data_IF_443319784815
#
_entry.id   IF_443319784815
#
_cell.length_a   1.000
_cell.length_b   1.000
_cell.length_c   1.000
_cell.angle_alpha   90.00
_cell.angle_beta   90.00
_cell.angle_gamma   90.00
#
_symmetry.space_group_name_H-M   'P 1'
#
loop_
_entity.id
_entity.type
_entity.pdbx_description
1 polymer ?
#
# COMPACT_ATOMS: atom_id res chain seq x y z
N UNK A 1 7.85 -72.57 2.33
CA UNK A 1 6.93 -71.11 3.26
C UNK A 1 6.98 -70.48 2.37
N UNK A 2 5.89 -70.71 0.99
CA UNK A 2 4.53 -70.00 1.67
C UNK A 2 4.35 -68.54 1.55
N UNK A 3 3.43 -67.81 0.77
CA UNK A 3 2.21 -68.62 -0.61
C UNK A 3 2.18 -67.16 -1.27
N UNK A 4 1.52 -67.55 -2.50
CA UNK A 4 1.21 -66.21 -3.56
C UNK A 4 0.00 -66.65 -3.13
N UNK A 5 -0.86 -65.18 -3.71
CA UNK A 5 -2.14 -65.30 -4.21
C UNK A 5 -3.39 -64.59 -3.26
N UNK A 6 -3.90 -63.93 -3.01
CA UNK A 6 -5.03 -63.53 -3.88
C UNK A 6 -5.73 -62.31 -4.43
N UNK A 7 -5.93 -61.71 -5.76
CA UNK A 7 -6.23 -60.49 -5.85
C UNK A 7 -8.10 -60.91 -5.58
N UNK A 8 -9.03 -59.75 -5.04
CA UNK A 8 -10.71 -59.99 -5.77
C UNK A 8 -10.58 -58.35 -5.76
N UNK A 9 -11.35 -58.27 -6.72
CA UNK A 9 -12.27 -56.89 -6.81
C UNK A 9 -13.49 -56.72 -5.91
N UNK A 10 -14.18 -55.25 -5.45
CA UNK A 10 -14.80 -55.37 -5.07
C UNK A 10 -15.53 -54.04 -5.76
N UNK A 11 -16.42 -53.86 -6.99
CA UNK A 11 -16.59 -52.85 -7.33
C UNK A 11 -17.55 -51.94 -6.28
N UNK A 12 -17.54 -50.55 -6.26
CA UNK A 12 -18.18 -49.09 -6.84
C UNK A 12 -19.58 -49.61 -5.03
N UNK A 13 -19.98 -48.32 -4.97
CA UNK A 13 -20.10 -47.11 -5.97
C UNK A 13 -19.00 -45.33 -5.42
N UNK A 14 -18.45 -44.91 -6.57
CA UNK A 14 -18.16 -43.83 -6.50
C UNK A 14 -18.64 -42.50 -5.57
N UNK A 15 -18.11 -41.62 -4.55
CA UNK A 15 -18.59 -40.57 -4.08
C UNK A 15 -17.39 -39.64 -4.86
N UNK A 16 -17.55 -39.41 -5.80
CA UNK A 16 -16.38 -38.28 -6.64
C UNK A 16 -17.38 -36.77 -5.99
N UNK A 17 -16.74 -36.53 -5.09
CA UNK A 17 -16.68 -35.28 -4.42
C UNK A 17 -15.54 -34.63 -4.61
N UNK A 18 -15.04 -34.01 -5.95
CA UNK A 18 -13.95 -33.36 -6.08
C UNK A 18 -13.18 -32.52 -5.30
N UNK A 19 -12.49 -33.24 -4.64
CA UNK A 19 -10.98 -32.78 -4.16
C UNK A 19 -10.87 -31.39 -4.74
N UNK A 20 -10.89 -30.14 -4.36
CA UNK A 20 -10.45 -29.08 -5.16
C UNK A 20 -8.98 -28.81 -4.81
N UNK A 21 -7.81 -29.66 -4.61
CA UNK A 21 -6.49 -29.57 -3.97
C UNK A 21 -6.09 -28.00 -4.18
N UNK A 22 -5.99 -27.28 -2.60
CA UNK A 22 -5.55 -25.72 -2.65
C UNK A 22 -6.57 -25.27 -1.78
N UNK A 23 -7.48 -25.58 -1.36
CA UNK A 23 -8.28 -24.60 -0.67
C UNK A 23 -8.47 -25.22 0.98
N UNK A 24 -8.49 -23.92 1.65
CA UNK A 24 -8.51 -24.32 3.01
C UNK A 24 -9.80 -25.09 3.48
N UNK A 25 -9.83 -26.22 4.15
CA UNK A 25 -11.08 -26.58 4.79
C UNK A 25 -11.79 -26.24 5.22
N UNK A 26 -11.84 -24.91 5.74
CA UNK A 26 -12.78 -24.36 6.81
C UNK A 26 -12.54 -22.52 6.10
N UNK A 27 -13.76 -22.26 6.98
CA UNK A 27 -13.94 -21.03 6.23
C UNK A 27 -14.29 -19.90 7.69
N UNK A 28 -13.54 -18.69 7.72
CA UNK A 28 -13.79 -17.61 8.78
C UNK A 28 -14.99 -16.90 8.71
N UNK A 29 -15.78 -16.99 9.65
CA UNK A 29 -16.85 -16.29 9.84
C UNK A 29 -16.94 -15.13 10.73
N UNK A 30 -17.32 -14.24 10.51
CA UNK A 30 -16.91 -13.12 11.29
C UNK A 30 -18.73 -12.31 11.13
N UNK A 31 -19.33 -11.98 12.82
CA UNK A 31 -20.15 -11.61 13.53
C UNK A 31 -20.03 -10.83 14.26
N UNK A 32 -20.62 -9.23 14.21
CA UNK A 32 -20.29 -8.37 15.62
C UNK A 32 -18.91 -8.64 16.62
N UNK A 33 -17.91 -8.22 14.88
CA UNK A 33 -16.32 -8.21 15.66
C UNK A 33 -15.61 -9.21 15.66
N UNK A 34 -16.83 -10.42 16.17
CA UNK A 34 -15.89 -11.40 16.62
C UNK A 34 -15.96 -12.99 15.40
N UNK A 35 -14.74 -13.49 15.17
CA UNK A 35 -14.33 -14.75 14.34
C UNK A 35 -14.05 -16.24 14.98
N UNK A 36 -15.09 -16.90 14.17
CA UNK A 36 -14.90 -18.10 14.18
C UNK A 36 -14.64 -18.91 13.01
N UNK A 37 -14.22 -20.36 12.89
CA UNK A 37 -13.85 -20.79 11.62
C UNK A 37 -15.00 -22.23 11.96
N UNK A 38 -15.50 -22.34 10.19
CA UNK A 38 -16.64 -23.52 10.59
C UNK A 38 -16.27 -24.57 9.11
N UNK A 39 -16.34 -25.65 9.11
CA UNK A 39 -16.15 -26.53 7.81
C UNK A 39 -16.90 -25.77 6.55
N UNK A 40 -16.34 -26.21 5.70
CA UNK A 40 -16.12 -25.90 4.49
C UNK A 40 -17.35 -26.62 3.28
N UNK A 41 -18.83 -25.87 3.37
CA UNK A 41 -19.64 -26.89 3.04
C UNK A 41 -19.90 -26.35 1.78
N UNK A 42 -20.29 -27.26 0.42
CA UNK A 42 -20.91 -27.02 -1.01
C UNK A 42 -22.51 -26.69 -1.05
N UNK A 43 -22.91 -27.18 0.08
CA UNK A 43 -24.49 -26.97 0.50
C UNK A 43 -24.53 -25.79 1.73
N UNK A 44 -25.40 -24.83 0.79
CA UNK A 44 -25.69 -22.99 1.73
C UNK A 44 -26.43 -23.21 3.05
N UNK A 45 -27.11 -24.48 3.50
CA UNK A 45 -28.05 -24.66 4.54
C UNK A 45 -27.26 -25.43 5.31
N UNK A 46 -26.27 -26.22 4.92
CA UNK A 46 -25.14 -26.73 5.84
C UNK A 46 -24.42 -25.95 6.62
N UNK A 47 -23.98 -25.18 5.84
CA UNK A 47 -23.12 -23.37 5.82
C UNK A 47 -23.98 -22.48 7.16
N UNK A 48 -25.55 -22.42 7.00
CA UNK A 48 -25.78 -21.52 7.35
C UNK A 48 -26.44 -22.42 9.22
N UNK A 49 -26.25 -23.68 9.49
CA UNK A 49 -26.32 -24.60 10.06
C UNK A 49 -25.04 -24.57 11.10
N UNK A 50 -24.12 -24.86 10.15
CA UNK A 50 -22.72 -24.78 10.50
C UNK A 50 -22.35 -23.30 11.79
N UNK A 51 -22.57 -22.41 11.10
CA UNK A 51 -22.74 -20.81 11.66
C UNK A 51 -23.64 -20.80 12.81
N UNK A 52 -24.49 -21.09 13.26
CA UNK A 52 -25.65 -21.09 13.82
C UNK A 52 -25.03 -21.97 15.02
N UNK A 53 -24.65 -23.00 14.67
CA UNK A 53 -23.59 -23.96 15.79
C UNK A 53 -22.74 -23.15 16.27
N UNK A 54 -21.92 -22.73 15.78
CA UNK A 54 -20.49 -22.39 16.05
C UNK A 54 -20.49 -20.88 16.57
N UNK A 55 -21.21 -19.83 15.77
CA UNK A 55 -21.18 -18.65 16.44
C UNK A 55 -22.07 -18.41 17.49
N UNK A 56 -21.16 -17.63 18.67
CA UNK A 56 -21.89 -16.95 19.61
C UNK A 56 -22.58 -15.83 19.34
N UNK A 57 -24.09 -15.82 19.55
CA UNK A 57 -25.15 -14.68 19.58
C UNK A 57 -26.08 -15.30 18.35
N UNK A 58 -25.88 -15.96 17.37
CA UNK A 58 -27.11 -16.80 16.51
C UNK A 58 -27.58 -17.87 16.99
N UNK A 59 -26.97 -18.60 18.13
CA UNK A 59 -27.38 -19.76 18.23
C UNK A 59 -28.88 -20.05 18.54
N UNK A 60 -29.53 -18.74 18.86
CA UNK A 60 -30.62 -18.31 19.30
C UNK A 60 -31.91 -17.87 18.26
N UNK A 61 -31.13 -17.63 16.52
CA UNK A 61 -31.62 -16.86 15.93
C UNK A 61 -32.35 -17.98 15.07
N UNK A 62 -33.60 -17.27 14.48
CA UNK A 62 -34.32 -17.83 13.71
C UNK A 62 -33.45 -18.31 12.18
N UNK A 63 -33.60 -18.86 11.46
CA UNK A 63 -32.38 -19.39 10.45
C UNK A 63 -32.84 -18.64 9.40
N UNK A 64 -34.02 -17.88 8.97
CA UNK A 64 -34.10 -17.16 7.90
C UNK A 64 -33.70 -15.65 7.87
N UNK A 65 -33.17 -15.24 9.06
CA UNK A 65 -32.76 -14.22 9.61
C UNK A 65 -31.50 -14.08 9.61
N UNK A 66 -30.56 -15.40 8.85
CA UNK A 66 -29.22 -15.02 9.07
C UNK A 66 -29.08 -14.71 7.28
N UNK A 67 -28.33 -13.52 7.15
CA UNK A 67 -27.53 -13.29 6.19
C UNK A 67 -26.20 -13.65 5.76
N UNK A 68 -25.14 -14.30 4.91
CA UNK A 68 -24.41 -14.60 4.63
C UNK A 68 -23.83 -12.94 3.15
N UNK A 69 -23.20 -12.52 4.20
CA UNK A 69 -22.36 -11.22 3.29
C UNK A 69 -20.91 -12.25 2.80
N UNK A 70 -20.37 -11.51 1.19
CA UNK A 70 -19.16 -11.83 1.13
C UNK A 70 -17.98 -10.84 0.49
N UNK A 71 -17.04 -10.37 0.50
CA UNK A 71 -16.68 -9.23 -0.40
C UNK A 71 -16.48 -9.62 -1.49
N UNK A 72 -16.79 -8.80 -2.51
CA UNK A 72 -16.51 -9.07 -4.20
C UNK A 72 -15.64 -8.31 -4.69
N UNK A 73 -14.86 -8.86 -5.24
CA UNK A 73 -13.35 -7.63 -5.60
C UNK A 73 -13.98 -6.77 -7.01
N UNK A 74 -15.19 -7.31 -7.50
CA UNK A 74 -15.44 -6.94 -8.76
C UNK A 74 -16.60 -5.73 -8.25
N UNK A 75 -16.83 -5.55 -6.97
CA UNK A 75 -18.07 -4.45 -6.22
C UNK A 75 -17.23 -3.57 -5.43
N UNK A 76 -16.19 -3.69 -4.90
CA UNK A 76 -15.48 -3.54 -3.50
C UNK A 76 -16.48 -3.40 -2.41
N UNK A 77 -17.42 -3.90 -2.17
CA UNK A 77 -17.91 -4.05 -1.14
C UNK A 77 -18.49 -6.07 -0.76
N UNK A 78 -19.25 -5.88 0.63
CA UNK A 78 -19.74 -6.78 1.11
C UNK A 78 -21.31 -7.04 0.63
N UNK A 79 -21.37 -7.94 -0.69
CA UNK A 79 -22.36 -8.44 -0.93
C UNK A 79 -23.17 -9.17 -0.47
N UNK A 80 -24.88 -9.38 -0.56
CA UNK A 80 -25.76 -10.36 0.25
C UNK A 80 -25.53 -11.85 -0.95
N UNK A 81 -24.97 -13.07 0.05
CA UNK A 81 -24.87 -14.20 -0.96
C UNK A 81 -25.81 -15.00 -1.05
N UNK A 82 -26.74 -15.32 -2.16
CA UNK A 82 -27.86 -15.62 -2.02
C UNK A 82 -27.69 -17.74 -2.35
N UNK A 83 -28.47 -18.14 -1.96
CA UNK A 83 -28.19 -19.94 -2.04
C UNK A 83 -27.47 -20.07 -3.41
N UNK A 84 -28.50 -19.63 -4.55
CA UNK A 84 -27.95 -20.10 -5.99
C UNK A 84 -26.56 -19.53 -6.39
N UNK A 85 -26.23 -18.59 -6.02
CA UNK A 85 -24.68 -18.47 -6.10
C UNK A 85 -23.70 -18.69 -5.35
N UNK A 86 -23.36 -19.66 -3.93
CA UNK A 86 -22.75 -19.99 -3.11
C UNK A 86 -22.28 -21.08 -3.67
N UNK A 87 -22.31 -22.30 -4.39
CA UNK A 87 -21.31 -23.20 -4.38
C UNK A 87 -20.31 -22.48 -5.94
N UNK A 88 -20.84 -21.10 -6.15
CA UNK A 88 -19.83 -20.56 -7.52
C UNK A 88 -19.02 -20.30 -7.19
N UNK A 89 -19.14 -19.27 -5.95
CA UNK A 89 -18.45 -18.02 -5.14
C UNK A 89 -17.60 -18.79 -3.73
N UNK A 90 -17.88 -19.64 -3.44
CA UNK A 90 -17.46 -20.62 -2.16
C UNK A 90 -16.09 -20.84 -2.43
N UNK A 91 -15.64 -21.38 -3.67
CA UNK A 91 -14.24 -21.32 -3.88
C UNK A 91 -12.95 -20.26 -3.76
N UNK A 92 -13.74 -18.90 -3.95
CA UNK A 92 -12.98 -17.95 -4.31
C UNK A 92 -12.59 -17.20 -2.24
N UNK A 93 -14.02 -17.80 -1.36
CA UNK A 93 -14.39 -17.28 -0.77
C UNK A 93 -13.04 -17.67 0.90
N UNK A 94 -12.35 -16.65 1.39
CA UNK A 94 -11.53 -17.07 3.14
C UNK A 94 -12.61 -17.00 4.11
N UNK A 95 -12.98 -15.89 4.02
CA UNK A 95 -13.91 -14.74 5.14
C UNK A 95 -15.47 -15.00 4.26
N UNK A 96 -16.27 -15.17 5.51
CA UNK A 96 -17.74 -14.58 4.97
C UNK A 96 -18.16 -13.92 6.36
N UNK A 97 -19.08 -12.75 5.82
CA UNK A 97 -19.30 -11.96 7.51
C UNK A 97 -20.94 -12.49 7.09
N UNK A 98 -21.52 -12.53 8.31
CA UNK A 98 -23.06 -12.71 8.99
C UNK A 98 -23.86 -11.70 9.43
N UNK A 99 -24.97 -11.47 8.97
CA UNK A 99 -25.87 -10.10 9.80
C UNK A 99 -27.03 -10.65 10.02
N UNK A 100 -28.46 -10.01 11.12
CA UNK A 100 -29.35 -10.42 11.07
C UNK A 100 -30.34 -9.68 10.01
N UNK A 101 -31.38 -9.86 9.59
CA UNK A 101 -32.05 -9.11 8.36
C UNK A 101 -33.01 -8.49 9.78
N UNK A 102 -33.75 -7.14 9.98
CA UNK A 102 -34.23 -6.61 10.67
C UNK A 102 -34.83 -5.50 9.98
N UNK A 103 -36.22 -6.07 9.61
CA UNK A 103 -37.49 -5.63 8.79
C UNK A 103 -38.53 -6.47 8.55
N UNK A 104 -40.03 -6.13 9.70
CA UNK A 104 -41.22 -5.72 9.42
C UNK A 104 -41.77 -6.14 10.66
N UNK A 105 -42.72 -4.82 10.57
CA UNK A 105 -43.64 -4.42 11.75
C UNK A 105 -45.10 -5.36 11.51
N UNK A 106 -45.79 -5.09 12.85
CA UNK A 106 -47.38 -5.51 12.65
C UNK A 106 -47.79 -6.92 13.05
N UNK A 107 -48.63 -7.14 13.32
CA UNK A 107 -49.53 -6.64 14.90
C UNK A 107 -49.95 -7.79 15.79
N UNK A 108 -50.47 -6.93 17.16
CA UNK A 108 -51.68 -7.56 17.90
C UNK A 108 -52.14 -6.66 19.17
N UNK A 109 -53.21 -6.17 19.07
CA UNK A 109 -53.61 -5.46 20.78
C UNK A 109 -54.04 -5.82 21.60
N UNK A 110 -54.20 -4.94 22.85
CA UNK A 110 -55.06 -5.31 23.75
C UNK A 110 -54.67 -6.03 25.04
N UNK A 111 -54.63 -5.26 26.12
CA UNK A 111 -54.85 -4.00 27.11
C UNK A 111 -54.82 -4.29 28.02
N UNK A 112 -55.32 -3.34 29.14
CA UNK A 112 -55.62 -2.90 30.12
C UNK A 112 -54.81 -3.71 31.27
N UNK A 113 -54.70 -3.54 32.59
CA UNK A 113 -55.05 -2.30 33.61
C UNK A 113 -54.56 -2.24 34.80
N UNK A 114 -53.89 -1.32 35.94
CA UNK A 114 -54.17 -1.79 37.01
C UNK A 114 -53.03 -0.89 37.78
N UNK A 115 -53.38 0.27 38.69
CA UNK A 115 -52.80 1.02 39.56
C UNK A 115 -51.84 0.39 40.62
N UNK A 116 -50.63 1.39 41.06
CA UNK A 116 -50.80 1.43 42.53
C UNK A 116 -49.73 0.33 43.56
N UNK A 117 -49.16 1.38 44.20
CA UNK A 117 -49.03 1.33 45.38
C UNK A 117 -47.76 0.46 46.51
N UNK A 118 -46.58 1.30 46.51
CA UNK A 118 -45.98 0.86 47.86
C UNK A 118 -44.58 0.07 48.42
N UNK A 119 -43.50 0.76 48.45
CA UNK A 119 -42.39 0.59 49.19
C UNK A 119 -43.35 0.04 50.65
N UNK A 120 -42.84 -0.85 52.04
CA UNK A 120 -41.41 -0.87 52.31
C UNK A 120 -40.64 -2.37 52.70
N UNK A 121 -39.28 -1.38 52.69
CA UNK A 121 -38.39 -2.48 54.50
C UNK A 121 -37.89 -3.61 54.22
N UNK A 122 -36.62 -3.73 55.04
CA UNK A 122 -35.85 -4.44 55.72
C UNK A 122 -35.36 -5.56 55.65
N UNK A 123 -33.39 -5.55 54.96
CA UNK A 123 -32.55 -6.55 56.22
C UNK A 123 -33.02 -7.31 56.14
N UNK A 124 -31.48 -7.80 55.70
CA UNK A 124 -30.46 -8.65 57.39
C UNK A 124 -29.29 -9.48 56.60
N UNK A 125 -28.31 -8.61 56.84
CA UNK A 125 -27.18 -9.37 57.52
C UNK A 125 -25.92 -9.63 56.46
N UNK A 126 -24.58 -9.15 56.73
CA UNK A 126 -23.21 -9.34 55.97
C UNK A 126 -22.47 -10.36 56.63
N UNK A 127 -21.76 -11.44 56.07
CA UNK A 127 -19.99 -11.69 56.69
C UNK A 127 -20.04 -12.49 55.55
N UNK A 128 -18.89 -12.84 55.18
CA UNK A 128 -17.16 -11.97 56.17
C UNK A 128 -16.14 -11.64 54.60
N UNK A 129 -15.18 -10.75 55.69
CA UNK A 129 -14.15 -10.02 54.59
C UNK A 129 -13.18 -11.08 53.69
N UNK A 130 -12.63 -10.84 52.67
CA UNK A 130 -11.00 -10.69 53.20
C UNK A 130 -10.41 -9.72 52.73
N UNK A 131 -9.22 -8.97 53.26
CA UNK A 131 -7.84 -8.24 53.07
C UNK A 131 -7.69 -7.34 52.04
N UNK A 132 -7.21 -6.29 52.65
CA UNK A 132 -6.44 -4.95 51.98
C UNK A 132 -5.26 -5.33 51.27
N UNK A 133 -4.90 -4.98 50.03
CA UNK A 133 -3.68 -4.69 49.89
C UNK A 133 -3.82 -3.63 48.52
N UNK A 134 -3.13 -2.25 48.77
CA UNK A 134 -3.20 -1.14 47.54
C UNK A 134 -2.52 -1.36 46.14
N UNK A 135 -3.81 -0.68 45.34
CA UNK A 135 -3.10 0.16 44.26
C UNK A 135 -4.24 1.39 43.59
N UNK A 136 -3.52 2.34 43.90
CA UNK A 136 -3.97 3.34 42.85
C UNK A 136 -5.34 3.35 42.72
N UNK A 137 -6.08 4.68 42.84
CA UNK A 137 -7.19 5.53 41.93
C UNK A 137 -7.10 5.29 40.15
N UNK A 138 -7.62 4.59 39.76
CA UNK A 138 -8.07 4.67 38.14
C UNK A 138 -9.43 5.46 38.20
N UNK A 139 -9.75 6.45 38.10
CA UNK A 139 -11.00 7.84 38.34
C UNK A 139 -11.84 6.91 37.19
N UNK A 140 -12.76 6.34 37.54
CA UNK A 140 -13.63 5.78 36.90
C UNK A 140 -14.61 6.89 36.03
N UNK A 141 -14.08 6.84 34.88
CA UNK A 141 -14.50 8.16 33.95
C UNK A 141 -16.03 6.98 32.97
N UNK A 142 -17.06 7.50 34.03
CA UNK A 142 -18.42 7.13 33.05
C UNK A 142 -18.32 7.82 32.01
N UNK A 143 -19.13 7.33 31.54
CA UNK A 143 -19.70 7.72 30.21
C UNK A 143 -19.87 9.54 30.10
N UNK A 144 -19.05 10.12 28.92
CA UNK A 144 -20.00 10.72 27.79
C UNK A 144 -19.49 10.14 26.67
N UNK A 145 -20.84 9.94 26.06
CA UNK A 145 -21.10 9.54 23.95
C UNK A 145 -21.46 11.13 24.17
N UNK A 146 -20.15 11.75 23.36
CA UNK A 146 -20.48 12.86 22.85
C UNK A 146 -20.18 12.47 21.47
N UNK A 147 -21.66 12.52 21.20
CA UNK A 147 -21.63 12.35 19.35
C UNK A 147 -20.49 13.18 18.91
N UNK A 148 -19.64 12.27 17.94
CA UNK A 148 -18.94 12.98 17.07
C UNK A 148 -19.02 13.81 16.43
N UNK A 149 -18.42 14.35 16.17
CA UNK A 149 -18.38 15.66 14.86
C UNK A 149 -18.42 14.59 13.49
N UNK A 150 -18.39 15.11 12.31
CA UNK A 150 -18.24 14.57 11.34
C UNK A 150 -17.73 15.38 10.69
N UNK A 151 -16.37 15.28 9.77
CA UNK A 151 -15.65 16.14 8.65
C UNK A 151 -15.38 15.41 7.98
N UNK A 152 -15.49 15.94 6.34
CA UNK A 152 -14.56 15.39 5.26
C UNK A 152 -13.48 15.74 5.29
N UNK A 153 -12.83 14.53 4.51
CA UNK A 153 -11.30 14.63 4.30
C UNK A 153 -11.56 14.69 2.21
N UNK A 154 -10.76 15.79 1.60
CA UNK A 154 -10.91 15.95 0.09
C UNK A 154 -10.00 14.85 -0.48
N UNK A 155 -10.04 14.24 -1.59
CA UNK A 155 -9.00 14.05 -2.23
C UNK A 155 -8.54 15.43 -3.54
N UNK A 156 -7.24 15.34 -4.20
CA UNK A 156 -6.74 16.23 -4.90
C UNK A 156 -8.08 15.80 -6.25
N UNK A 157 -8.37 13.83 -6.45
CA UNK A 157 -8.85 13.60 -7.38
C UNK A 157 -10.63 13.96 -7.17
N UNK A 158 -10.86 14.51 -6.69
CA UNK A 158 -12.36 15.41 -5.33
C UNK A 158 -13.38 13.80 -5.33
N UNK A 159 -12.30 13.41 -4.49
CA UNK A 159 -13.21 11.98 -3.96
C UNK A 159 -13.28 12.65 -1.86
N UNK A 160 -14.51 11.92 -1.54
CA UNK A 160 -14.59 12.59 -0.52
C UNK A 160 -14.80 11.58 0.42
N UNK A 161 -13.85 11.42 1.51
CA UNK A 161 -13.70 10.82 2.45
C UNK A 161 -14.58 11.28 3.43
N UNK A 162 -16.12 10.54 4.27
CA UNK A 162 -16.54 10.77 5.37
C UNK A 162 -15.88 10.55 6.69
N UNK A 163 -14.95 11.22 7.73
CA UNK A 163 -14.73 10.78 8.87
C UNK A 163 -15.66 11.19 10.20
N UNK A 164 -15.84 10.47 11.39
CA UNK A 164 -16.46 10.39 12.33
C UNK A 164 -15.12 10.68 13.59
N UNK A 165 -15.00 11.93 13.82
CA UNK A 165 -14.22 12.22 15.00
C UNK A 165 -14.33 13.09 16.20
N UNK A 166 -13.62 12.78 16.54
CA UNK A 166 -13.62 14.18 18.08
C UNK A 166 -12.46 15.54 18.01
N UNK A 167 -13.22 17.00 18.45
CA UNK A 167 -12.01 17.77 18.55
C UNK A 167 -10.76 17.47 18.89
N UNK A 168 -10.50 16.48 19.97
CA UNK A 168 -9.35 16.80 20.74
C UNK A 168 -8.87 14.99 19.58
N UNK A 169 -9.19 14.73 18.51
CA UNK A 169 -8.10 13.57 17.64
C UNK A 169 -7.17 14.37 16.92
N UNK A 170 -5.68 14.03 17.37
CA UNK A 170 -4.95 14.56 16.94
C UNK A 170 -4.64 14.30 15.38
N UNK A 171 -4.05 14.92 14.94
CA UNK A 171 -3.80 14.76 12.69
C UNK A 171 -3.24 13.55 13.02
N UNK A 172 -2.45 12.97 13.50
CA UNK A 172 -1.49 11.18 13.43
C UNK A 172 -3.15 10.49 13.60
N UNK A 173 -3.74 11.15 14.74
CA UNK A 173 -5.13 9.87 14.72
C UNK A 173 -6.16 10.24 13.36
N UNK A 174 -5.89 10.93 12.88
CA UNK A 174 -7.15 11.29 11.72
C UNK A 174 -6.29 10.53 10.46
N UNK A 175 -5.20 10.73 10.59
CA UNK A 175 -4.31 9.99 9.46
C UNK A 175 -4.90 8.22 9.53
N UNK A 176 -4.49 7.84 10.68
CA UNK A 176 -4.80 6.20 10.95
C UNK A 176 -6.28 6.17 10.79
N UNK A 177 -6.95 6.79 11.13
CA UNK A 177 -8.70 6.40 10.38
C UNK A 177 -8.90 6.52 8.70
N UNK A 178 -8.01 7.26 8.14
CA UNK A 178 -8.16 7.49 6.78
C UNK A 178 -7.45 6.10 5.97
N UNK A 179 -6.13 5.75 6.94
CA UNK A 179 -5.62 4.68 6.53
C UNK A 179 -6.64 3.49 6.93
N UNK A 180 -7.02 3.62 7.78
CA UNK A 180 -8.24 2.63 8.11
C UNK A 180 -9.09 2.02 7.21
N UNK A 181 -9.86 3.43 6.29
CA UNK A 181 -11.18 3.51 5.59
C UNK A 181 -10.82 3.16 4.19
N UNK A 182 -9.45 4.02 3.47
CA UNK A 182 -8.70 3.60 2.54
C UNK A 182 -7.22 3.28 1.99
N UNK A 183 -7.03 2.43 3.21
CA UNK A 183 -5.89 1.34 3.03
C UNK A 183 -4.35 2.53 2.65
N UNK A 184 -4.58 3.89 3.09
CA UNK A 184 -3.61 5.02 2.31
C UNK A 184 -2.44 4.74 3.79
N UNK A 185 -1.64 4.42 3.82
CA UNK A 185 -0.09 4.63 5.10
C UNK A 185 0.04 6.50 5.60
N UNK A 186 -0.04 6.29 6.60
CA UNK A 186 -0.21 7.52 7.84
C UNK A 186 0.63 8.65 7.00
N UNK A 187 2.28 7.81 6.87
CA UNK A 187 3.47 8.76 6.20
C UNK A 187 3.11 9.08 4.46
N UNK A 188 2.13 8.33 4.05
CA UNK A 188 1.80 9.24 2.52
C UNK A 188 0.75 10.16 2.78
N UNK A 189 0.27 10.70 3.26
CA UNK A 189 -0.91 11.46 3.75
C UNK A 189 0.17 12.76 4.02
N UNK A 190 -0.46 13.81 3.47
CA UNK A 190 -0.17 15.47 3.71
C UNK A 190 -1.84 15.86 3.74
N UNK A 191 -2.45 16.30 5.35
CA UNK A 191 -3.47 16.64 5.62
C UNK A 191 -3.33 18.37 5.18
N UNK A 192 -4.43 19.47 4.51
CA UNK A 192 -4.34 20.61 4.80
C UNK A 192 -5.54 21.18 5.30
N UNK A 193 -5.22 22.64 5.95
CA UNK A 193 -6.67 23.02 5.97
C UNK A 193 -6.79 24.39 6.18
N UNK A 194 -7.53 25.08 5.71
CA UNK A 194 -7.07 26.78 5.18
C UNK A 194 -5.89 27.24 4.92
N UNK A 195 -5.44 26.13 3.68
CA UNK A 195 -3.88 26.29 3.30
C UNK A 195 -2.69 26.16 3.84
N UNK A 196 -2.86 25.27 5.02
CA UNK A 196 -1.80 25.50 6.03
C UNK A 196 -1.82 23.90 6.09
N UNK A 197 -0.40 23.00 6.07
CA UNK A 197 -0.34 21.74 6.44
C UNK A 197 -0.63 21.31 7.66
N UNK A 198 -0.92 20.36 8.25
CA UNK A 198 -1.39 20.07 9.69
C UNK A 198 0.27 19.03 10.06
N UNK A 199 0.03 19.01 11.33
CA UNK A 199 1.29 19.01 11.69
C UNK A 199 0.75 17.38 12.81
N UNK A 200 1.40 16.61 13.19
CA UNK A 200 0.88 14.89 13.48
C UNK A 200 0.73 15.47 14.82
N UNK A 201 1.32 16.23 15.72
CA UNK A 201 1.39 16.16 17.42
C UNK A 201 -0.30 17.48 17.62
N UNK A 202 -0.43 18.21 16.35
CA UNK A 202 -1.99 18.94 17.08
C UNK A 202 -2.78 18.09 16.55
N UNK A 203 -3.71 18.93 17.72
CA UNK A 203 -5.45 18.02 17.20
C UNK A 203 -5.98 19.48 16.35
N UNK A 204 -7.44 18.47 15.77
CA UNK A 204 -8.37 19.36 14.74
C UNK A 204 -9.12 20.41 16.01
N UNK A 205 -8.79 20.36 16.66
CA UNK A 205 -9.35 21.61 17.98
C UNK A 205 -8.34 22.87 17.56
N UNK A 206 -6.83 22.57 17.46
CA UNK A 206 -5.85 23.31 18.15
C UNK A 206 -6.12 24.11 16.35
N UNK A 207 -6.19 23.81 15.44
CA UNK A 207 -6.66 24.00 14.23
C UNK A 207 -8.31 25.14 13.62
N UNK A 208 -8.45 24.65 14.75
CA UNK A 208 -10.16 24.90 14.67
C UNK A 208 -11.30 24.11 13.48
N UNK A 209 -10.48 22.81 13.07
CA UNK A 209 -11.95 22.27 12.65
C UNK A 209 -12.91 21.41 13.51
N UNK A 210 -13.86 22.13 12.58
CA UNK A 210 -15.21 22.16 13.13
C UNK A 210 -16.25 20.63 12.23
N UNK A 211 -17.28 20.63 12.68
CA UNK A 211 -18.46 20.07 12.15
C UNK A 211 -18.58 19.95 10.73
N UNK A 212 -18.29 19.31 10.27
CA UNK A 212 -18.62 19.43 8.78
C UNK A 212 -17.77 20.41 7.99
N UNK A 213 -16.34 20.85 8.54
CA UNK A 213 -14.73 21.38 7.66
C UNK A 213 -14.66 20.05 7.34
N UNK A 214 -13.99 20.58 6.16
CA UNK A 214 -13.15 19.84 4.54
C UNK A 214 -12.27 20.00 4.82
N UNK A 215 -10.93 18.76 5.01
CA UNK A 215 -9.53 18.70 4.98
C UNK A 215 -9.41 17.91 3.72
N UNK A 216 -8.13 18.94 2.90
CA UNK A 216 -7.55 18.11 2.05
C UNK A 216 -6.87 17.33 2.12
N UNK A 217 -6.77 16.26 1.41
CA UNK A 217 -5.46 15.26 1.64
C UNK A 217 -4.78 15.38 -0.03
N UNK A 218 -3.83 15.21 0.18
CA UNK A 218 -2.88 15.18 -0.80
C UNK A 218 -1.55 14.16 -0.63
N UNK A 219 -1.81 13.16 -1.16
CA UNK A 219 -0.59 12.14 -1.19
C UNK A 219 0.36 12.50 -1.54
N UNK A 220 1.51 11.81 -0.92
CA UNK A 220 2.95 12.19 -1.51
C UNK A 220 3.04 10.99 -2.18
N UNK A 221 3.64 11.10 -3.40
CA UNK A 221 4.39 10.56 -4.31
C UNK A 221 5.68 9.63 -4.01
N UNK A 222 5.58 8.49 -4.39
CA UNK A 222 6.79 7.78 -3.92
C UNK A 222 7.75 7.36 -5.59
N UNK A 223 8.75 7.36 -4.47
CA UNK A 223 10.43 6.85 -5.54
C UNK A 223 10.35 5.62 -4.90
N UNK A 224 9.74 4.94 -5.79
CA UNK A 224 9.49 3.15 -5.40
C UNK A 224 10.37 2.65 -6.00
N UNK A 225 10.94 1.62 -4.79
CA UNK A 225 11.99 0.38 -5.30
C UNK A 225 13.07 0.60 -6.09
N UNK A 226 13.51 1.76 -5.82
CA UNK A 226 15.07 1.72 -6.04
C UNK A 226 15.73 0.38 -5.56
N UNK A 227 16.56 -0.48 -6.50
CA UNK A 227 16.78 -1.49 -5.96
C UNK A 227 18.46 -1.99 -6.47
N UNK A 228 19.19 -1.71 -5.75
CA UNK A 228 21.04 -0.94 -5.83
C UNK A 228 21.71 -3.15 -6.23
N UNK A 229 22.49 -3.05 -7.26
CA UNK A 229 22.87 -4.53 -7.66
C UNK A 229 24.14 -4.29 -7.45
N UNK A 230 25.39 -5.12 -6.63
CA UNK A 230 27.02 -5.01 -6.84
C UNK A 230 27.42 -6.07 -7.16
N UNK A 231 28.01 -6.03 -8.31
CA UNK A 231 28.33 -6.73 -9.52
C UNK A 231 29.99 -6.92 -9.27
N UNK A 232 30.60 -6.99 -8.39
CA UNK A 232 32.83 -6.72 -8.81
C UNK A 232 32.94 -7.89 -9.48
N UNK A 233 34.32 -7.77 -9.97
CA UNK A 233 34.77 -9.32 -11.01
C UNK A 233 35.49 -10.17 -10.07
N UNK A 234 35.68 -10.10 -8.75
CA UNK A 234 35.96 -11.00 -8.14
C UNK A 234 35.41 -10.47 -6.84
N UNK A 235 35.56 -11.63 -5.61
CA UNK A 235 34.98 -11.21 -4.15
C UNK A 235 35.77 -9.89 -3.95
N UNK A 236 34.78 -8.58 -3.01
CA UNK A 236 35.58 -7.79 -2.27
C UNK A 236 34.39 -7.31 -0.81
N UNK A 237 35.57 -7.54 -0.36
CA UNK A 237 34.99 -6.79 0.67
C UNK A 237 34.88 -5.51 1.59
N UNK A 238 34.26 -4.95 2.47
CA UNK A 238 34.07 -4.10 2.90
C UNK A 238 33.60 -2.33 1.94
N UNK A 239 33.08 -3.14 1.40
CA UNK A 239 32.21 -1.83 0.28
C UNK A 239 31.32 -0.78 0.81
N UNK A 240 31.56 0.10 1.07
CA UNK A 240 30.71 0.98 1.95
C UNK A 240 30.24 1.80 0.35
N UNK A 241 28.53 1.53 0.76
CA UNK A 241 27.74 2.46 0.12
C UNK A 241 26.91 3.31 0.74
N UNK A 242 27.05 4.79 0.01
CA UNK A 242 26.75 5.29 1.13
C UNK A 242 25.06 6.27 0.07
N UNK A 243 24.05 6.38 0.10
CA UNK A 243 23.13 7.13 -0.84
C UNK A 243 22.66 8.24 0.23
N UNK A 244 22.45 9.62 -0.61
CA UNK A 244 22.11 10.49 0.40
C UNK A 244 21.05 10.90 -0.84
N UNK A 245 19.54 11.57 -0.52
CA UNK A 245 18.88 12.23 -0.96
C UNK A 245 18.58 14.13 -0.55
N UNK A 246 17.97 14.63 -1.60
CA UNK A 246 18.14 15.89 -1.60
C UNK A 246 16.51 15.99 -0.39
N UNK A 247 16.43 17.61 -0.16
CA UNK A 247 15.32 17.31 1.00
C UNK A 247 13.81 17.16 -0.04
N UNK A 248 13.52 17.11 -0.87
CA UNK A 248 12.70 16.97 -2.05
C UNK A 248 12.24 15.49 -2.26
N UNK A 249 13.26 14.47 -1.05
CA UNK A 249 12.88 13.25 -1.09
C UNK A 249 12.82 12.91 0.49
N UNK A 250 12.33 12.06 1.47
CA UNK A 250 12.55 11.36 2.75
C UNK A 250 12.44 10.14 2.99
N UNK A 251 13.62 9.62 3.50
CA UNK A 251 13.30 7.99 2.84
C UNK A 251 12.45 7.24 3.79
N UNK A 252 11.66 6.14 3.38
CA UNK A 252 10.42 5.94 3.89
C UNK A 252 11.15 4.10 4.47
N UNK A 253 11.87 3.69 3.50
CA UNK A 253 11.92 2.46 3.67
C UNK A 253 13.00 1.89 2.96
N UNK A 254 14.28 0.92 3.77
CA UNK A 254 15.28 1.15 3.56
C UNK A 254 15.77 -0.58 4.18
N UNK A 255 16.21 -1.59 3.21
CA UNK A 255 16.80 -2.70 3.41
C UNK A 255 17.98 -2.77 2.83
N UNK A 256 19.15 -3.83 3.25
CA UNK A 256 19.03 -3.76 5.09
C UNK A 256 18.82 -2.49 6.05
N UNK A 257 18.10 -3.11 6.70
CA UNK A 257 18.22 -2.25 7.13
C UNK A 257 18.97 -1.16 8.10
N UNK A 258 19.31 0.24 8.24
CA UNK A 258 20.35 1.25 8.63
C UNK A 258 19.88 2.35 9.17
N UNK A 259 21.08 3.28 9.83
CA UNK A 259 20.70 4.00 10.42
C UNK A 259 20.60 5.18 9.35
N UNK A 260 19.00 6.06 9.74
CA UNK A 260 19.37 7.10 8.38
C UNK A 260 20.11 8.36 9.28
N UNK A 261 21.09 9.76 8.83
CA UNK A 261 21.42 10.22 9.27
C UNK A 261 20.67 11.42 8.48
N UNK A 262 20.45 12.40 9.34
CA UNK A 262 19.81 14.01 8.87
C UNK A 262 20.50 14.76 8.91
N UNK A 263 21.24 16.02 8.16
CA UNK A 263 22.13 17.06 7.73
C UNK A 263 21.05 17.84 8.84
N UNK A 264 21.51 18.55 9.84
CA UNK A 264 21.69 19.71 10.78
C UNK A 264 21.40 20.95 9.99
N UNK A 265 22.68 21.28 9.07
CA UNK A 265 22.65 22.68 8.61
C UNK A 265 21.77 22.81 7.22
N UNK A 266 21.31 23.80 7.85
CA UNK A 266 20.30 24.41 6.32
C UNK A 266 21.01 25.19 5.54
N UNK A 267 22.50 25.04 5.50
CA UNK A 267 23.09 25.34 4.19
C UNK A 267 22.93 24.66 3.28
N UNK A 268 22.83 23.33 3.53
CA UNK A 268 23.28 22.03 2.69
C UNK A 268 21.47 21.56 1.81
N UNK A 269 21.97 21.77 0.92
CA UNK A 269 21.27 20.68 0.20
C UNK A 269 20.66 19.24 -0.14
N UNK A 270 21.76 18.41 0.70
CA UNK A 270 21.10 17.10 1.53
C UNK A 270 20.21 17.03 2.56
N UNK A 271 19.29 16.47 2.65
CA UNK A 271 18.42 16.07 3.62
C UNK A 271 18.30 15.18 4.31
N UNK A 272 18.99 13.65 3.94
CA UNK A 272 18.75 12.79 4.72
C UNK A 272 20.24 11.87 4.15
N UNK A 273 20.73 10.85 4.91
CA UNK A 273 21.90 9.89 4.36
C UNK A 273 21.58 8.64 4.76
N UNK A 274 22.33 7.54 3.99
CA UNK A 274 21.93 6.45 4.73
C UNK A 274 23.71 5.50 3.96
N UNK A 275 23.76 4.60 4.79
CA UNK A 275 24.95 4.24 4.77
C UNK A 275 24.82 2.63 5.03
N UNK A 276 25.48 1.66 4.37
CA UNK A 276 26.07 -0.16 3.99
C UNK A 276 27.38 -0.28 3.79
N UNK A 277 27.87 -1.34 4.82
CA UNK A 277 28.95 -2.04 4.58
C UNK A 277 28.55 -3.32 3.99
N UNK A 278 28.93 -3.73 3.04
CA UNK A 278 28.85 -5.15 2.68
C UNK A 278 29.72 -5.61 2.03
N UNK A 279 30.25 -6.85 1.78
CA UNK A 279 31.27 -8.26 1.15
C UNK A 279 30.11 -8.35 0.24
N UNK A 280 30.55 -8.20 -1.02
CA UNK A 280 29.83 -8.97 -2.53
C UNK A 280 30.89 -9.98 -3.17
N UNK A 281 29.97 -10.71 -3.55
CA UNK A 281 30.69 -11.58 -4.33
C UNK A 281 30.62 -11.72 -6.08
N UNK A 282 31.22 -12.53 -6.76
CA UNK A 282 30.95 -12.31 -8.31
C UNK A 282 29.75 -12.10 -9.38
N UNK A 283 29.20 -13.03 -8.27
CA UNK A 283 27.81 -13.44 -8.32
C UNK A 283 26.92 -12.72 -8.16
N UNK A 284 26.99 -11.28 -7.36
CA UNK A 284 26.27 -10.28 -7.21
C UNK A 284 25.21 -10.50 -5.90
N UNK A 285 25.80 -11.47 -4.77
CA UNK A 285 25.37 -11.90 -3.48
C UNK A 285 26.19 -11.16 -2.29
N UNK A 286 25.21 -10.63 -1.50
CA UNK A 286 26.00 -9.45 -0.36
C UNK A 286 25.80 -10.42 0.68
N UNK A 287 26.97 -9.51 1.13
CA UNK A 287 26.89 -9.82 3.02
C UNK A 287 26.75 -8.88 3.71
N UNK A 288 25.97 -8.52 4.28
CA UNK A 288 25.39 -6.99 4.98
C UNK A 288 26.02 -7.54 6.31
N UNK A 289 27.16 -6.47 6.53
CA UNK A 289 28.11 -6.47 7.79
C UNK A 289 27.43 -6.29 8.86
N UNK A 290 26.11 -5.11 9.19
CA UNK A 290 25.59 -4.73 9.96
C UNK A 290 24.50 -5.69 10.46
N UNK A 291 23.83 -6.23 9.64
CA UNK A 291 22.77 -7.15 10.19
C UNK A 291 23.13 -8.57 9.96
N UNK A 292 24.31 -9.13 9.42
CA UNK A 292 24.86 -10.35 9.66
C UNK A 292 24.10 -11.06 8.17
N UNK A 293 23.90 -10.95 7.73
CA UNK A 293 22.74 -11.54 6.43
C UNK A 293 23.37 -11.40 5.18
N UNK A 294 23.12 -12.34 4.56
CA UNK A 294 23.14 -12.47 2.94
C UNK A 294 21.95 -12.00 2.27
N UNK A 295 22.23 -11.06 1.62
CA UNK A 295 21.11 -10.23 0.70
C UNK A 295 21.63 -10.65 -0.50
N UNK A 296 20.24 -10.25 -1.55
CA UNK A 296 20.46 -9.95 -3.16
C UNK A 296 20.89 -9.07 -3.41
N UNK A 297 20.35 -7.82 -2.92
CA UNK A 297 20.73 -6.47 -3.08
C UNK A 297 20.34 -5.52 -2.18
N UNK A 298 20.84 -4.14 -2.38
CA UNK A 298 20.44 -3.25 -1.48
C UNK A 298 18.94 -2.34 -1.66
N UNK A 299 18.13 -1.97 -1.04
CA UNK A 299 16.78 -1.38 -1.25
C UNK A 299 16.29 0.33 -0.28
N UNK A 300 16.28 1.13 -1.21
CA UNK A 300 15.58 1.93 -0.54
C UNK A 300 14.10 2.30 -1.34
N UNK A 301 13.38 3.22 -0.42
CA UNK A 301 12.50 3.96 -0.94
C UNK A 301 12.44 4.87 -0.32
N UNK A 302 11.69 6.36 -0.86
CA UNK A 302 11.52 7.64 -1.05
C UNK A 302 9.89 8.09 -0.96
N UNK A 303 10.00 9.17 -0.33
CA UNK A 303 8.43 9.79 -0.32
C UNK A 303 8.78 11.40 -0.47
N UNK A 304 7.98 11.65 -1.75
CA UNK A 304 7.98 12.84 -2.08
C UNK A 304 7.42 14.39 -0.96
N UNK A 305 8.29 15.45 -0.90
CA UNK A 305 8.08 16.53 0.07
C UNK A 305 7.50 17.61 -1.38
N UNK A 306 6.23 17.52 -1.09
CA UNK A 306 5.67 18.93 -2.01
C UNK A 306 5.96 19.89 -1.34
N UNK A 307 6.35 21.02 -1.98
CA UNK A 307 6.38 22.42 -1.28
C UNK A 307 4.93 22.68 -1.89
N UNK A 308 4.21 23.28 -0.68
CA UNK A 308 2.96 24.03 -0.51
C UNK A 308 3.37 24.74 -1.68
N UNK A 309 1.89 25.61 -2.20
CA UNK A 309 1.94 26.81 -3.04
C UNK A 309 1.90 27.89 -1.95
N UNK A 310 2.90 28.33 -2.17
CA UNK A 310 3.26 29.87 -1.48
C UNK A 310 2.19 30.20 -2.07
N UNK A 311 1.49 31.45 -1.44
CA UNK A 311 0.59 32.44 -2.10
C UNK A 311 1.06 33.05 -3.78
N UNK A 312 0.42 33.31 -4.38
CA UNK A 312 0.22 33.43 -6.29
C UNK A 312 1.75 34.55 -6.12
N UNK A 313 2.06 34.80 -6.68
CA UNK A 313 3.69 35.36 -6.78
C UNK A 313 2.59 37.18 -7.32
N UNK A 314 2.96 38.15 -6.41
CA UNK A 314 1.90 39.44 -7.24
C UNK A 314 2.64 40.32 -7.87
N UNK A 315 4.09 39.51 -8.89
CA UNK A 315 4.67 39.80 -9.81
C UNK A 315 4.41 39.05 -11.28
N UNK A 316 3.46 39.52 -12.28
CA UNK A 316 3.62 38.82 -13.62
C UNK A 316 5.05 39.16 -13.95
N UNK A 317 5.68 38.02 -14.60
CA UNK A 317 6.52 37.88 -15.20
C UNK A 317 6.42 38.46 -16.60
N UNK A 318 6.95 39.47 -16.57
CA UNK A 318 7.26 40.20 -18.07
C UNK A 318 8.32 39.71 -18.90
N UNK A 319 8.38 38.59 -19.44
CA UNK A 319 9.01 38.22 -20.47
C UNK A 319 8.91 36.52 -20.99
N UNK A 320 8.78 35.92 -21.97
CA UNK A 320 9.34 34.65 -22.07
C UNK A 320 10.78 34.26 -22.04
N UNK A 321 11.21 33.68 -20.38
CA UNK A 321 12.25 32.98 -20.44
C UNK A 321 11.95 31.99 -21.13
N UNK A 322 12.76 31.42 -21.84
CA UNK A 322 13.12 30.15 -22.21
C UNK A 322 13.37 29.26 -20.72
N UNK A 323 12.66 28.48 -20.36
CA UNK A 323 12.92 28.07 -19.21
C UNK A 323 14.25 26.77 -19.67
N UNK A 324 15.28 27.10 -18.68
CA UNK A 324 16.16 25.92 -19.06
C UNK A 324 15.63 24.47 -19.17
N UNK A 325 15.80 23.10 -19.18
CA UNK A 325 15.18 21.64 -19.61
C UNK A 325 15.03 21.61 -17.61
N UNK A 326 13.46 21.55 -17.37
CA UNK A 326 13.16 21.25 -16.31
C UNK A 326 14.15 20.08 -15.60
N UNK A 327 14.97 20.65 -14.63
CA UNK A 327 15.47 19.51 -14.11
C UNK A 327 14.74 18.39 -12.97
N UNK A 328 15.01 17.38 -12.78
CA UNK A 328 14.04 16.68 -11.99
C UNK A 328 14.15 16.86 -10.70
N UNK A 329 12.61 17.44 -10.61
CA UNK A 329 12.18 17.65 -8.84
C UNK A 329 11.19 16.75 -8.28
N UNK A 330 11.92 15.46 -7.26
CA UNK A 330 11.18 14.67 -7.22
C UNK A 330 9.53 15.09 -5.98
N UNK A 331 9.92 16.59 -5.70
CA UNK A 331 8.64 16.88 -5.07
C UNK A 331 7.66 17.20 -6.23
N UNK A 332 7.63 17.05 -7.11
CA UNK A 332 6.86 18.05 -8.16
C UNK A 332 7.27 17.23 -10.16
N UNK A 333 7.16 16.14 -9.84
CA UNK A 333 7.70 14.88 -11.25
C UNK A 333 6.63 15.32 -12.36
N UNK A 334 7.47 15.48 -13.26
CA UNK A 334 6.32 16.09 -14.32
C UNK A 334 6.72 14.79 -15.63
N UNK A 335 5.80 14.24 -16.39
CA UNK A 335 5.57 14.06 -17.60
C UNK A 335 5.02 14.93 -19.21
N UNK A 336 6.08 15.13 -19.55
CA UNK A 336 5.57 15.71 -20.53
C UNK A 336 5.41 15.10 -22.09
N UNK A 337 4.72 15.29 -23.44
CA UNK A 337 4.93 14.71 -24.37
C UNK A 337 6.11 14.16 -24.98
N UNK A 338 6.63 15.47 -24.91
CA UNK A 338 8.17 15.46 -26.09
C UNK A 338 9.38 14.81 -25.60
N UNK A 339 8.82 14.26 -24.48
CA UNK A 339 10.48 13.90 -23.56
C UNK A 339 9.61 11.75 -23.11
N UNK A 340 8.79 11.81 -23.47
CA UNK A 340 8.08 10.28 -22.71
C UNK A 340 7.67 9.30 -24.05
N UNK A 341 7.47 8.16 -23.83
CA UNK A 341 6.93 7.27 -24.81
C UNK A 341 5.57 7.11 -24.26
N UNK A 342 4.57 7.01 -25.34
CA UNK A 342 2.91 6.67 -24.71
C UNK A 342 2.60 5.49 -25.54
N UNK A 343 1.85 4.56 -24.78
CA UNK A 343 1.54 2.93 -24.75
C UNK A 343 0.25 2.75 -24.08
N UNK A 344 -0.58 1.97 -25.09
CA UNK A 344 -1.50 1.19 -24.40
C UNK A 344 -0.75 -0.19 -23.39
N UNK A 345 -1.59 -0.45 -22.04
CA UNK A 345 -1.46 -0.81 -21.47
C UNK A 345 -0.88 -3.02 -21.48
N UNK A 346 -1.08 -3.34 -23.08
CA UNK A 346 -1.22 -4.36 -23.15
C UNK A 346 0.58 -4.32 -24.28
N UNK A 347 0.27 -3.49 -24.27
CA UNK A 347 2.00 -2.88 -24.92
C UNK A 347 3.03 -2.72 -24.13
N UNK A 348 2.98 -2.15 -23.07
CA UNK A 348 3.53 -1.44 -22.08
C UNK A 348 5.23 -2.43 -21.46
N UNK A 349 4.78 -3.04 -20.98
CA UNK A 349 5.48 -4.19 -20.31
C UNK A 349 6.51 -5.20 -21.28
N UNK A 350 6.31 -5.27 -22.35
CA UNK A 350 7.24 -5.53 -23.66
C UNK A 350 8.32 -4.53 -24.14
N UNK A 351 7.41 -3.17 -23.94
CA UNK A 351 8.24 -1.78 -24.61
C UNK A 351 9.22 -1.85 -23.58
N UNK A 352 9.39 -2.31 -21.94
CA UNK A 352 9.98 -1.81 -21.17
C UNK A 352 10.60 -2.90 -20.57
N UNK A 353 10.51 -3.99 -20.99
CA UNK A 353 11.58 -4.95 -21.11
C UNK A 353 12.37 -4.63 -21.83
N UNK A 354 12.47 -4.53 -23.20
CA UNK A 354 13.36 -3.95 -24.36
C UNK A 354 13.85 -3.04 -24.10
N UNK A 355 13.19 -1.68 -23.45
CA UNK A 355 14.00 -0.71 -22.78
C UNK A 355 15.38 -1.19 -22.00
N UNK A 356 14.71 -1.69 -20.62
CA UNK A 356 15.85 -2.02 -20.04
C UNK A 356 16.99 -3.14 -20.27
N UNK A 357 16.44 -4.08 -21.18
CA UNK A 357 17.65 -5.07 -22.27
C UNK A 357 18.56 -3.87 -22.96
N UNK A 358 18.33 -3.22 -23.61
CA UNK A 358 18.83 -1.82 -24.35
C UNK A 358 19.85 -1.32 -23.14
N UNK A 359 19.78 -0.91 -22.57
CA UNK A 359 20.19 -0.16 -21.33
C UNK A 359 21.30 -1.16 -20.35
N UNK A 360 21.36 -2.48 -21.38
CA UNK A 360 22.30 -3.34 -19.92
C UNK A 360 22.14 -4.43 -19.13
N UNK A 361 20.70 -4.09 -18.57
CA UNK A 361 19.96 -4.49 -17.21
C UNK A 361 19.79 -6.21 -17.69
N UNK A 362 20.22 -7.27 -16.38
CA UNK A 362 19.95 -7.99 -16.82
C UNK A 362 18.74 -8.51 -16.10
N UNK A 363 18.13 -10.32 -16.39
CA UNK A 363 17.15 -10.78 -16.48
C UNK A 363 16.39 -10.89 -15.12
N UNK A 364 16.69 -10.89 -13.64
CA UNK A 364 16.12 -10.67 -12.91
C UNK A 364 15.54 -9.10 -12.24
N UNK A 365 16.74 -8.14 -12.75
CA UNK A 365 16.59 -6.80 -12.36
C UNK A 365 15.39 -6.66 -13.18
N UNK A 366 15.51 -6.74 -14.73
CA UNK A 366 14.45 -6.81 -15.36
C UNK A 366 12.56 -7.10 -15.24
N UNK A 367 12.63 -8.34 -14.69
CA UNK A 367 11.66 -8.95 -14.38
C UNK A 367 10.98 -8.30 -13.49
N UNK A 368 12.01 -7.88 -12.31
CA UNK A 368 11.62 -7.69 -10.68
C UNK A 368 11.06 -5.73 -11.38
N UNK A 369 11.76 -5.61 -11.98
CA UNK A 369 11.28 -3.80 -12.31
C UNK A 369 10.04 -4.14 -12.78
N UNK A 370 9.87 -4.91 -13.57
CA UNK A 370 7.91 -4.97 -14.10
C UNK A 370 7.15 -5.35 -13.37
N UNK A 371 7.39 -6.75 -12.48
CA UNK A 371 6.38 -6.98 -11.99
C UNK A 371 6.07 -6.52 -10.47
N UNK A 372 7.09 -5.30 -10.29
CA UNK A 372 6.40 -4.67 -9.24
C UNK A 372 6.03 -2.98 -9.17
N UNK A 373 6.36 -2.78 -10.54
CA UNK A 373 5.57 -1.78 -11.50
C UNK A 373 4.11 -2.18 -11.82
N UNK A 374 3.46 -3.18 -12.28
CA UNK A 374 2.89 -3.92 -12.70
C UNK A 374 1.42 -3.31 -12.10
N UNK A 375 0.97 -3.67 -11.18
CA UNK A 375 -0.15 -3.05 -10.27
C UNK A 375 -0.27 -2.27 -10.40
N UNK A 376 0.63 -1.22 -10.74
CA UNK A 376 0.05 0.28 -11.02
C UNK A 376 0.08 0.50 -12.09
N UNK A 377 0.73 0.31 -13.46
CA UNK A 377 0.94 0.55 -14.79
C UNK A 377 -0.85 -0.31 -14.81
N UNK A 378 -1.29 -1.32 -14.10
CA UNK A 378 -2.48 -1.76 -15.00
C UNK A 378 -3.90 -1.24 -14.36
N UNK A 379 -3.78 0.01 -13.75
CA UNK A 379 -4.59 1.33 -13.12
C UNK A 379 -4.88 2.16 -14.66
N UNK A 380 -3.76 1.94 -15.52
CA UNK A 380 -4.38 3.46 -16.63
C UNK A 380 -4.25 2.38 -17.89
N UNK A 381 -4.85 2.95 -19.12
CA UNK A 381 -5.19 2.06 -20.54
C UNK A 381 -3.93 2.66 -21.23
N UNK A 382 -4.04 3.89 -20.84
CA UNK A 382 -2.77 4.42 -21.33
C UNK A 382 -1.65 5.05 -20.21
N UNK A 383 -0.44 4.59 -20.83
CA UNK A 383 0.60 4.99 -20.36
C UNK A 383 1.58 5.64 -20.54
N UNK A 384 1.83 6.70 -20.05
CA UNK A 384 3.00 7.65 -20.47
C UNK A 384 4.41 7.68 -19.62
N UNK A 385 4.97 7.15 -20.38
CA UNK A 385 6.74 6.75 -19.69
C UNK A 385 7.73 7.32 -19.80
N UNK A 386 8.31 7.48 -19.39
CA UNK A 386 10.04 8.57 -19.00
C UNK A 386 11.48 7.44 -18.60
N UNK A 387 12.02 7.21 -19.46
CA UNK A 387 13.36 7.34 -17.94
C UNK A 387 14.32 8.34 -18.14
N UNK A 388 14.75 8.52 -17.09
CA UNK A 388 15.45 10.03 -16.72
C UNK A 388 16.71 9.71 -17.11
N UNK A 389 17.49 11.05 -17.34
CA UNK A 389 19.16 10.99 -16.92
C UNK A 389 19.81 10.53 -16.22
N UNK A 390 20.92 9.88 -16.48
CA UNK A 390 21.23 9.56 -14.90
C UNK A 390 22.14 10.56 -14.02
N UNK A 391 22.28 11.73 -14.60
CA UNK A 391 23.19 13.02 -14.20
C UNK A 391 22.08 13.81 -13.59
N UNK A 392 20.61 13.81 -13.97
CA UNK A 392 19.55 14.48 -13.27
C UNK A 392 19.40 13.51 -11.95
N UNK A 393 19.12 12.63 -12.29
CA UNK A 393 19.13 11.46 -11.43
C UNK A 393 19.81 11.63 -9.90
N UNK A 394 21.25 11.42 -10.17
CA UNK A 394 21.95 11.61 -9.61
C UNK A 394 22.18 13.18 -8.09
N UNK A 395 21.80 14.26 -8.96
CA UNK A 395 21.84 15.22 -8.27
C UNK A 395 21.20 15.40 -7.37
N UNK A 396 19.69 14.76 -7.26
CA UNK A 396 18.59 14.50 -6.22
C UNK A 396 18.89 13.26 -5.23
N UNK A 397 19.72 12.33 -5.83
CA UNK A 397 20.09 11.10 -4.75
C UNK A 397 21.45 10.77 -4.96
N UNK A 398 22.45 11.61 -5.06
CA UNK A 398 23.37 11.28 -4.76
C UNK A 398 24.08 9.72 -3.85
N UNK A 399 24.85 9.01 -5.00
CA UNK A 399 25.44 7.93 -4.88
C UNK A 399 26.35 7.14 -4.69
N UNK A 400 27.44 7.00 -3.68
CA UNK A 400 29.12 7.10 -3.49
C UNK A 400 29.08 5.61 -3.23
N UNK A 401 30.31 4.92 -4.14
CA UNK A 401 30.47 3.43 -3.52
C UNK A 401 32.08 3.62 -3.67
N UNK A 402 32.77 3.03 -2.38
CA UNK A 402 33.94 2.49 -2.24
C UNK A 402 33.82 1.35 -1.88
N UNK A 403 35.33 0.84 -2.86
CA UNK A 403 35.83 1.29 -3.88
C UNK A 403 35.33 1.58 -4.95
N UNK A 404 35.66 2.61 -5.77
CA UNK A 404 34.86 3.37 -6.73
C UNK A 404 34.37 1.97 -7.87
N UNK A 405 33.43 1.72 -8.21
CA UNK A 405 32.70 1.10 -9.22
C UNK A 405 33.50 1.45 -10.88
N UNK A 406 33.48 0.20 -11.20
CA UNK A 406 34.51 0.93 -13.10
C UNK A 406 32.79 1.33 -13.53
N UNK A 407 31.67 1.14 -13.07
CA UNK A 407 30.75 1.75 -14.39
C UNK A 407 29.66 1.63 -13.26
N UNK A 408 28.87 2.70 -13.17
CA UNK A 408 27.28 2.79 -12.45
C UNK A 408 26.67 3.01 -14.19
N UNK A 409 25.44 2.22 -13.34
CA UNK A 409 24.00 2.17 -14.28
C UNK A 409 22.73 2.47 -13.46
N UNK A 410 22.29 3.90 -13.20
CA UNK A 410 21.04 4.29 -12.44
C UNK A 410 19.93 4.40 -13.79
N UNK A 411 19.03 3.46 -13.96
CA UNK A 411 17.62 3.55 -14.27
C UNK A 411 16.12 4.25 -13.24
N UNK A 412 15.96 5.10 -13.21
CA UNK A 412 15.16 5.83 -12.91
C UNK A 412 13.90 6.33 -13.53
N UNK A 413 12.55 5.59 -13.99
CA UNK A 413 11.40 5.57 -14.49
C UNK A 413 10.26 6.52 -13.47
N UNK A 414 10.43 7.69 -14.64
CA UNK A 414 9.16 8.09 -14.14
C UNK A 414 7.44 7.41 -15.16
N UNK A 415 6.77 7.32 -14.40
CA UNK A 415 4.91 6.84 -15.27
C UNK A 415 4.13 7.57 -14.48
N UNK A 416 2.61 7.86 -15.97
CA UNK A 416 1.52 8.02 -15.43
C UNK A 416 0.76 7.55 -16.30
N UNK A 417 -0.83 7.83 -15.89
CA UNK A 417 -1.89 7.32 -17.07
C UNK A 417 -2.49 8.79 -17.39
N UNK A 418 -2.44 8.28 -18.94
CA UNK A 418 -2.90 9.20 -19.78
C UNK A 418 -4.29 9.37 -20.54
N UNK A 419 -5.58 9.92 -19.87
CA UNK A 419 -6.69 10.05 -20.23
C UNK A 419 -7.05 9.87 -22.06
N UNK A 420 -8.10 8.86 -22.43
CA UNK A 420 -8.37 9.02 -24.01
C UNK A 420 -8.61 10.39 -24.31
N UNK A 421 -9.37 11.35 -23.78
CA UNK A 421 -9.83 12.57 -24.27
C UNK A 421 -8.31 13.14 -24.49
N UNK A 422 -7.13 13.43 -24.02
CA UNK A 422 -5.98 13.67 -24.36
C UNK A 422 -5.06 13.67 -24.80
N UNK A 423 -5.37 12.04 -25.88
CA UNK A 423 -4.60 11.26 -26.57
C UNK A 423 -3.72 12.24 -27.49
N UNK A 424 -4.59 13.31 -28.05
CA UNK A 424 -3.98 14.07 -29.69
C UNK A 424 -3.22 14.88 -28.63
N UNK A 425 -3.31 15.00 -27.85
CA UNK A 425 -2.31 16.01 -27.45
C UNK A 425 -0.56 15.45 -27.63
N UNK A 426 -0.57 14.26 -27.25
CA UNK A 426 0.71 13.23 -26.87
C UNK A 426 0.97 12.52 -28.27
N UNK A 427 0.88 13.10 -29.76
CA UNK A 427 1.86 12.67 -31.03
C UNK A 427 2.85 12.61 -30.58
N UNK A 428 3.52 13.06 -30.13
CA UNK A 428 5.01 13.01 -29.80
C UNK A 428 5.56 11.60 -29.23
N UNK A 429 4.71 11.58 -27.85
CA UNK A 429 5.16 10.45 -27.20
C UNK A 429 4.68 9.08 -27.60
N UNK A 430 3.60 8.93 -28.80
CA UNK A 430 3.25 8.04 -29.57
C UNK A 430 4.25 7.70 -30.48
N UNK A 431 4.66 8.96 -31.05
CA UNK A 431 6.04 8.31 -32.26
C UNK A 431 6.83 8.07 -31.55
N UNK A 432 7.50 8.32 -30.22
CA UNK A 432 8.63 7.84 -29.98
C UNK A 432 8.55 6.19 -28.80
N UNK A 433 7.45 5.98 -28.58
CA UNK A 433 6.96 4.80 -28.62
C UNK A 433 7.05 3.56 -29.89
N UNK A 434 7.12 3.98 -30.91
CA UNK A 434 6.93 3.34 -32.32
C UNK A 434 8.91 3.55 -32.58
N UNK A 435 9.40 3.95 -32.77
CA UNK A 435 11.10 4.17 -32.30
C UNK A 435 11.77 3.11 -31.97
N UNK A 436 13.12 2.88 -32.30
CA UNK A 436 13.59 2.11 -31.40
C UNK A 436 14.19 2.50 -30.24
N UNK A 437 13.87 1.45 -29.29
CA UNK A 437 14.35 1.65 -27.86
C UNK A 437 15.71 1.94 -27.68
N UNK A 438 16.42 1.58 -28.69
CA UNK A 438 18.24 2.20 -28.58
C UNK A 438 18.57 3.66 -27.91
N UNK A 439 17.40 4.34 -28.49
CA UNK A 439 17.40 5.74 -28.11
C UNK A 439 17.21 6.21 -26.91
N UNK A 440 17.13 5.23 -25.89
CA UNK A 440 16.83 5.50 -24.36
C UNK A 440 18.36 5.19 -24.18
N UNK A 441 19.46 4.99 -24.68
CA UNK A 441 20.57 4.65 -24.14
C UNK A 441 21.33 6.00 -24.03
N UNK A 442 20.90 6.93 -25.20
CA UNK A 442 21.38 8.46 -24.82
C UNK A 442 20.41 9.19 -24.26
N UNK A 443 19.78 8.78 -24.09
CA UNK A 443 18.38 9.63 -23.10
C UNK A 443 19.24 9.55 -21.42
N UNK A 444 19.61 7.88 -21.16
CA UNK A 444 19.84 8.03 -19.35
C UNK A 444 21.51 8.39 -19.67
N UNK A 445 21.93 7.68 -20.73
CA UNK A 445 23.64 7.89 -20.70
C UNK A 445 24.58 6.98 -20.44
N UNK A 446 24.01 5.78 -20.74
CA UNK A 446 24.07 4.24 -20.51
C UNK A 446 25.53 3.96 -21.26
N UNK A 447 26.93 3.55 -20.97
CA UNK A 447 27.90 2.98 -21.50
C UNK A 447 27.75 1.58 -22.05
N UNK A 448 26.97 0.98 -22.55
CA UNK A 448 26.63 -0.62 -22.52
C UNK A 448 27.62 -1.42 -23.00
N UNK A 449 28.92 -0.74 -23.39
CA UNK A 449 30.19 -1.79 -23.34
C UNK A 449 30.84 -1.92 -22.45
N UNK A 450 30.89 -1.03 -21.68
CA UNK A 450 31.34 -1.18 -19.91
C UNK A 450 30.39 -1.85 -18.93
N UNK A 451 28.99 -2.09 -19.16
CA UNK A 451 27.92 -2.48 -18.53
C UNK A 451 28.13 -4.55 -18.68
N UNK A 452 28.25 -4.57 -20.31
CA UNK A 452 28.63 -5.67 -20.23
C UNK A 452 30.15 -6.15 -20.05
N UNK A 453 30.93 -5.57 -19.82
CA UNK A 453 32.54 -5.97 -19.11
C UNK A 453 32.52 -6.50 -17.73
N UNK A 454 32.45 -7.43 -17.78
CA UNK A 454 32.27 -8.79 -16.41
C UNK A 454 33.90 -8.09 -15.47
N UNK A 455 34.80 -7.42 -16.38
CA UNK A 455 36.07 -7.24 -16.10
C UNK A 455 36.10 -6.44 -14.69
N UNK A 456 35.21 -5.57 -15.00
CA UNK A 456 35.03 -4.14 -14.23
C UNK A 456 33.86 -4.42 -13.03
N UNK A 457 34.33 -3.46 -11.68
CA UNK A 457 33.26 -3.87 -10.99
C UNK A 457 32.32 -2.77 -11.09
N UNK A 458 30.64 -3.44 -11.52
CA UNK A 458 29.53 -2.89 -12.03
C UNK A 458 28.23 -2.85 -10.78
N UNK A 459 27.80 -1.69 -11.01
CA UNK A 459 26.52 -1.21 -10.35
C UNK A 459 25.56 -0.68 -10.89
N UNK A 460 24.57 -2.13 -10.49
CA UNK A 460 22.84 -1.12 -11.21
C UNK A 460 22.39 -0.56 -9.82
N UNK A 461 21.32 0.31 -10.02
CA UNK A 461 20.31 0.63 -9.67
C UNK A 461 19.08 0.75 -10.59
N UNK A 462 18.12 0.49 -9.93
CA UNK A 462 17.04 0.46 -10.52
C UNK A 462 15.99 1.27 -9.79
N UNK A 463 15.04 2.22 -10.55
CA UNK A 463 13.90 2.32 -9.78
C UNK A 463 12.61 2.97 -10.20
N UNK A 464 11.95 3.12 -9.82
CA UNK A 464 10.60 4.85 -10.97
C UNK A 464 9.94 5.41 -9.41
N UNK A 465 8.89 6.22 -10.35
CA UNK A 465 7.58 6.65 -9.45
C UNK A 465 6.42 6.76 -10.33
N UNK A 466 5.41 6.83 -9.74
CA UNK A 466 4.14 6.89 -10.45
C UNK A 466 3.56 8.51 -10.19
N UNK A 467 3.45 8.73 -11.48
CA UNK A 467 3.40 10.59 -11.98
C UNK A 467 1.59 10.49 -11.56
N UNK A 468 0.98 11.81 -11.11
CA UNK A 468 -0.07 11.70 -10.98
C UNK A 468 -1.02 13.40 -11.27
#
# INVERSE_FOLDING_TARGET
>A
MSNERRNNLRHQPGNNQGQISGLPEFLIVEHNSRKATIPRNLDYQETIASIKRNVRGLKKAPIPRIIILAYLEEADDHVEVTKDVWSKLLPRLMTIRVELNSDSSSDLSDGCTGESQQRPSAQLRAQAQPVATNACESVRCQGRQHSGMQIFVRTLTGKTITCQVNSWLTIAGLKGLVQDKEGIPPSHQIFLFSGRQLEDERTLGDYNIQKESTVHLILKVRGGKPVIYLIPPSFTSDIQVRLSLTRSWDFSEIYPPTTITTSTKDSELLGQTVAWTVNARSDGMLWDQATNREVAYLFWEALSNPKLPSSPPTTRPSSPVESPPQAFDPASPTILPSHSALLPFDKVTGYIDDVLLALGLHTEARTSFITYWLPNLSKHAFIALRFLPQNEYEKVAPLNITPAPGVITRVFMLFGGVEESQLEQWGEAVAMASRDVAVWRDVVGVDVAQVQDKSLFRVLEWGGMEVK
#
